data_IF_571678501220
#
_entry.id   IF_571678501220
#
_cell.length_a   1.000
_cell.length_b   1.000
_cell.length_c   1.000
_cell.angle_alpha   90.00
_cell.angle_beta   90.00
_cell.angle_gamma   90.00
#
_symmetry.space_group_name_H-M   'P 1'
#
loop_
_entity.id
_entity.type
_entity.pdbx_description
1 polymer ?
#
# COMPACT_ATOMS: atom_id res chain seq x y z
N UNK A 1 -14.57 29.49 5.77
CA UNK A 1 -14.55 29.16 4.55
C UNK A 1 -13.16 28.18 4.06
N UNK A 2 -14.03 26.85 4.27
CA UNK A 2 -13.19 25.78 4.42
C UNK A 2 -13.06 25.23 3.09
N UNK A 3 -11.95 25.40 2.29
CA UNK A 3 -11.54 24.63 1.50
C UNK A 3 -10.29 24.14 1.11
N UNK A 4 -9.94 23.19 2.07
CA UNK A 4 -8.65 22.61 1.99
C UNK A 4 -8.94 21.26 1.20
N UNK A 5 -9.15 21.74 -0.13
CA UNK A 5 -8.87 20.51 -1.39
C UNK A 5 -7.61 19.47 -1.16
N UNK A 6 -8.10 18.60 -0.03
CA UNK A 6 -7.68 17.28 0.27
C UNK A 6 -7.69 15.93 -0.75
N UNK A 7 -6.66 16.26 -1.68
CA UNK A 7 -7.15 14.39 -2.42
C UNK A 7 -7.11 13.42 -1.28
N UNK A 8 -8.29 12.66 -2.15
CA UNK A 8 -8.75 11.62 -1.71
C UNK A 8 -7.38 10.62 -1.95
N UNK A 9 -7.99 9.83 -0.62
CA UNK A 9 -7.17 8.72 -0.52
C UNK A 9 -7.95 7.44 -1.27
N UNK A 10 -7.88 6.65 -2.52
CA UNK A 10 -8.27 5.73 -2.61
C UNK A 10 -7.31 4.03 -2.09
N UNK A 11 -7.85 3.39 -1.02
CA UNK A 11 -7.82 2.15 -0.83
C UNK A 11 -7.31 0.92 -1.73
N UNK A 12 -6.18 0.40 -1.94
CA UNK A 12 -6.00 -1.01 -3.36
C UNK A 12 -6.15 -1.80 -2.04
N UNK A 13 -6.93 -2.97 -1.82
CA UNK A 13 -7.41 -4.10 -1.36
C UNK A 13 -6.62 -5.15 -1.71
N UNK A 14 -5.93 -6.01 -0.61
CA UNK A 14 -5.28 -7.30 -1.27
C UNK A 14 -6.34 -8.25 -1.91
N UNK A 15 -5.71 -9.05 -2.89
CA UNK A 15 -6.41 -10.18 -3.75
C UNK A 15 -6.49 -11.49 -2.23
N UNK A 16 -7.75 -11.91 -2.58
CA UNK A 16 -7.65 -13.48 -2.06
C UNK A 16 -7.57 -14.54 -2.97
N UNK A 17 -7.25 -14.85 -4.03
CA UNK A 17 -6.51 -15.31 -5.52
C UNK A 17 -4.80 -15.03 -4.74
N UNK A 18 -3.99 -16.34 -4.98
CA UNK A 18 -2.48 -16.73 -4.70
C UNK A 18 -1.96 -15.90 -6.10
N UNK A 19 -2.63 -15.56 -7.06
CA UNK A 19 -2.27 -15.32 -8.15
C UNK A 19 -1.46 -13.87 -7.77
N UNK A 20 -0.04 -13.58 -8.37
CA UNK A 20 0.76 -14.49 -9.32
C UNK A 20 1.87 -15.73 -8.25
N UNK A 21 1.81 -15.62 -7.15
CA UNK A 21 2.84 -16.11 -6.20
C UNK A 21 2.84 -15.49 -4.63
N UNK A 22 1.13 -14.95 -4.07
CA UNK A 22 0.84 -14.60 -2.99
C UNK A 22 0.29 -15.24 -1.83
N UNK A 23 0.22 -15.28 -0.59
CA UNK A 23 -0.56 -15.46 0.37
C UNK A 23 -1.83 -15.25 -0.07
N UNK A 24 -3.27 -15.59 -0.06
CA UNK A 24 -4.47 -15.01 0.39
C UNK A 24 -4.60 -13.91 1.15
N UNK A 25 -5.59 -12.91 1.05
CA UNK A 25 -5.58 -12.00 2.07
C UNK A 25 -7.21 -11.11 1.90
N UNK A 26 -7.02 -10.90 3.05
CA UNK A 26 -8.54 -9.65 2.71
C UNK A 26 -8.56 -8.75 4.12
N UNK A 27 -9.37 -7.30 3.72
CA UNK A 27 -9.19 -6.35 4.74
C UNK A 27 -10.48 -6.27 4.91
N UNK A 28 -10.39 -5.49 6.20
CA UNK A 28 -11.56 -4.98 7.02
C UNK A 28 -11.62 -3.60 7.51
N UNK A 29 -12.25 -2.67 7.02
CA UNK A 29 -12.24 -1.12 7.58
C UNK A 29 -13.46 -0.73 8.27
N UNK A 30 -12.24 -0.21 9.86
CA UNK A 30 -13.22 0.57 10.49
C UNK A 30 -13.41 1.84 10.42
N UNK A 31 -14.68 2.11 9.91
CA UNK A 31 -15.11 3.49 9.66
C UNK A 31 -15.75 4.31 10.37
N UNK A 32 -16.09 5.54 10.50
CA UNK A 32 -16.64 6.51 10.98
C UNK A 32 -18.44 6.10 11.26
N UNK A 33 -18.60 5.82 12.44
CA UNK A 33 -20.10 5.28 12.29
C UNK A 33 -21.31 5.96 12.45
N UNK A 34 -22.33 5.20 11.65
CA UNK A 34 -23.28 6.06 11.70
C UNK A 34 -24.48 7.10 12.97
N UNK A 35 -24.52 8.20 13.01
CA UNK A 35 -24.67 9.31 13.42
C UNK A 35 -25.08 10.45 13.26
N UNK A 36 -25.41 11.72 14.14
CA UNK A 36 -25.51 12.91 13.40
C UNK A 36 -24.29 13.54 13.13
N UNK A 37 -23.95 13.97 12.03
CA UNK A 37 -22.63 14.32 11.93
C UNK A 37 -21.38 13.72 11.41
N UNK A 38 -21.85 12.39 11.51
CA UNK A 38 -20.67 11.77 10.61
C UNK A 38 -19.90 11.93 9.45
N UNK A 39 -18.69 11.48 9.32
CA UNK A 39 -17.70 11.62 8.47
C UNK A 39 -17.76 10.77 7.60
N UNK A 40 -17.64 9.06 8.08
CA UNK A 40 -18.02 8.66 7.12
C UNK A 40 -16.34 8.05 7.05
N UNK A 41 -15.59 8.56 7.11
CA UNK A 41 -14.03 8.46 7.31
C UNK A 41 -13.22 6.80 7.47
N UNK A 42 -12.28 6.73 6.75
CA UNK A 42 -11.78 5.46 7.02
C UNK A 42 -11.15 5.64 8.35
N UNK A 43 -11.19 4.87 10.02
CA UNK A 43 -10.82 5.35 11.00
C UNK A 43 -9.12 4.43 11.26
N UNK A 44 -9.11 3.37 10.37
CA UNK A 44 -8.18 2.22 10.68
C UNK A 44 -8.40 1.35 9.26
N UNK A 45 -7.82 0.00 9.07
CA UNK A 45 -8.04 -0.64 8.95
C UNK A 45 -7.05 -1.98 8.50
N UNK A 46 -7.45 -3.20 9.06
CA UNK A 46 -6.89 -4.68 9.38
C UNK A 46 -6.83 -5.20 8.40
N UNK A 47 -5.58 -5.84 7.77
CA UNK A 47 -5.06 -6.85 7.01
C UNK A 47 -5.38 -7.90 7.44
N UNK A 48 -5.59 -9.29 6.78
CA UNK A 48 -5.91 -10.68 7.37
C UNK A 48 -5.32 -11.30 5.95
N UNK A 49 -4.10 -12.61 6.38
CA UNK A 49 -3.83 -13.52 5.59
C UNK A 49 -3.78 -14.88 5.66
N UNK A 50 -3.65 -15.65 4.59
CA UNK A 50 -3.58 -17.00 5.20
C UNK A 50 -2.17 -17.86 4.84
N UNK A 51 -1.25 -17.89 5.71
CA UNK A 51 -0.27 -18.42 5.80
C UNK A 51 -0.14 -20.03 4.60
N UNK A 52 -0.13 -19.71 3.21
CA UNK A 52 -0.26 -21.22 2.54
C UNK A 52 1.12 -22.21 2.88
N UNK A 53 2.23 -21.79 3.07
CA UNK A 53 2.90 -23.16 3.73
C UNK A 53 2.82 -23.78 4.47
N UNK A 54 2.19 -22.93 5.61
CA UNK A 54 1.80 -23.32 6.95
C UNK A 54 0.13 -24.30 7.47
N UNK A 55 -0.36 -23.77 6.01
CA UNK A 55 -2.06 -24.28 6.28
C UNK A 55 -1.73 -25.82 4.96
N UNK A 56 -0.67 -25.03 4.01
CA UNK A 56 -0.97 -26.79 3.19
C UNK A 56 0.43 -28.09 4.19
N UNK A 57 1.01 -27.36 4.64
CA UNK A 57 1.55 -28.17 5.96
C UNK A 57 0.51 -29.31 6.80
N UNK A 58 -0.01 -28.09 7.58
CA UNK A 58 -1.00 -28.55 8.62
C UNK A 58 -2.59 -29.12 7.91
N UNK A 59 -2.55 -28.89 7.20
CA UNK A 59 -3.96 -29.02 6.53
C UNK A 59 -5.36 -28.08 6.88
N UNK A 60 -4.89 -27.00 7.95
CA UNK A 60 -5.45 -26.02 8.40
C UNK A 60 -5.54 -25.11 7.72
N UNK A 61 -6.43 -24.17 6.99
CA UNK A 61 -6.50 -22.80 6.51
C UNK A 61 -6.84 -21.75 7.70
N UNK A 62 -5.95 -21.45 9.24
CA UNK A 62 -5.97 -20.37 9.61
C UNK A 62 -5.64 -19.33 9.22
N UNK A 63 -6.79 -18.24 8.97
CA UNK A 63 -5.99 -16.68 8.79
C UNK A 63 -5.73 -16.08 10.11
N UNK A 64 -4.28 -15.33 10.06
CA UNK A 64 -4.02 -14.55 10.78
C UNK A 64 -4.48 -13.33 10.12
N UNK A 65 -4.54 -12.24 11.53
CA UNK A 65 -3.97 -10.49 11.77
C UNK A 65 -2.82 -10.46 10.82
N UNK A 66 -2.91 -9.73 10.09
CA UNK A 66 -1.12 -9.11 9.13
C UNK A 66 -0.99 -8.03 10.17
N UNK A 67 -2.04 -6.63 9.99
CA UNK A 67 -1.56 -6.10 10.32
C UNK A 67 -3.08 -4.62 10.81
N UNK A 68 -2.72 -3.63 11.68
CA UNK A 68 -3.28 -2.41 11.74
C UNK A 68 -2.43 -1.35 10.73
N UNK A 69 -3.13 -0.49 9.82
CA UNK A 69 -2.14 0.51 9.54
C UNK A 69 -1.58 1.71 10.04
N UNK A 70 -2.74 1.96 11.07
CA UNK A 70 -2.18 2.76 12.37
C UNK A 70 -0.92 2.51 12.86
N UNK A 71 -0.95 0.78 13.73
CA UNK A 71 -0.28 0.22 14.59
C UNK A 71 1.16 0.04 14.21
N UNK A 72 0.67 -0.53 12.52
CA UNK A 72 1.92 -0.58 11.31
C UNK A 72 2.88 0.28 11.18
N UNK A 73 2.59 1.15 10.88
CA UNK A 73 2.93 2.62 10.31
C UNK A 73 3.26 3.90 11.23
N UNK A 74 2.94 3.71 12.76
CA UNK A 74 2.95 4.27 13.72
C UNK A 74 2.04 6.10 12.80
N UNK A 75 0.88 5.40 12.47
CA UNK A 75 0.22 6.56 12.29
C UNK A 75 -0.84 7.28 13.05
N UNK A 76 -1.08 8.46 13.20
CA UNK A 76 -2.25 9.40 13.76
C UNK A 76 -3.46 9.13 13.50
N UNK A 77 -4.08 9.25 12.12
CA UNK A 77 -5.21 9.05 11.32
C UNK A 77 -4.66 8.22 9.83
N UNK A 78 -5.32 8.19 9.10
CA UNK A 78 -5.86 7.79 7.57
C UNK A 78 -6.22 8.54 6.96
N UNK A 79 -6.33 10.22 7.05
CA UNK A 79 -5.57 11.72 6.57
C UNK A 79 -4.61 11.15 5.06
N UNK A 80 -5.49 12.20 3.94
CA UNK A 80 -4.57 12.12 2.85
C UNK A 80 -3.25 12.62 3.41
N UNK A 81 -3.08 13.58 4.61
CA UNK A 81 -1.56 13.95 4.61
C UNK A 81 -1.18 13.07 5.46
N UNK A 82 -1.30 12.49 6.03
CA UNK A 82 -1.04 11.29 6.84
C UNK A 82 -0.37 10.46 5.90
N UNK A 83 -1.18 9.75 5.25
CA UNK A 83 -0.50 8.62 4.18
C UNK A 83 0.66 9.55 3.51
N UNK A 84 0.37 10.68 2.84
CA UNK A 84 1.88 11.66 2.31
C UNK A 84 2.76 11.30 3.37
N UNK A 85 2.35 11.23 4.38
CA UNK A 85 3.59 11.79 5.15
C UNK A 85 4.70 10.38 5.80
N UNK A 86 3.85 9.78 5.53
CA UNK A 86 3.94 8.18 5.42
C UNK A 86 4.74 7.78 4.53
N UNK A 87 4.32 8.10 2.81
CA UNK A 87 5.62 7.68 1.99
C UNK A 87 6.45 8.80 1.79
N UNK A 88 6.75 9.93 2.50
CA UNK A 88 7.66 10.68 2.58
C UNK A 88 8.36 9.92 4.01
N UNK A 89 8.18 9.50 4.78
CA UNK A 89 9.10 8.87 6.09
C UNK A 89 9.65 7.41 5.07
N UNK A 90 9.00 6.54 4.54
CA UNK A 90 9.00 5.44 4.01
C UNK A 90 10.22 5.90 2.49
N UNK A 91 10.46 7.29 1.64
CA UNK A 91 11.56 7.91 1.06
C UNK A 91 12.76 7.44 1.80
N UNK A 92 12.62 7.73 3.09
CA UNK A 92 14.03 8.16 3.95
C UNK A 92 14.58 6.92 4.78
N UNK A 93 13.41 6.21 5.05
CA UNK A 93 13.56 5.14 6.24
C UNK A 93 13.31 3.90 5.53
N UNK A 94 14.55 3.20 5.17
CA UNK A 94 14.33 1.79 4.92
C UNK A 94 13.53 0.53 5.80
N UNK A 95 13.76 0.66 6.78
CA UNK A 95 13.58 -0.07 7.61
C UNK A 95 11.59 -0.30 7.54
N UNK A 96 11.20 0.92 7.36
CA UNK A 96 9.91 1.73 7.22
C UNK A 96 9.04 0.82 6.00
N UNK A 97 10.09 1.00 4.75
CA UNK A 97 9.69 0.96 3.53
C UNK A 97 10.02 -0.78 3.46
N UNK A 98 10.48 -1.20 4.25
CA UNK A 98 10.80 -2.90 3.83
C UNK A 98 8.92 -3.75 4.64
N UNK A 99 9.13 -2.90 6.10
CA UNK A 99 7.76 -3.26 6.25
C UNK A 99 6.61 -3.32 5.49
N UNK A 100 5.99 -1.99 4.76
CA UNK A 100 4.81 -1.62 3.71
C UNK A 100 5.63 -2.68 2.65
N UNK A 101 6.94 -2.86 2.18
CA UNK A 101 6.90 -3.67 1.36
C UNK A 101 6.31 -5.13 1.82
N UNK A 102 6.74 -5.99 2.63
CA UNK A 102 6.34 -6.86 3.39
C UNK A 102 4.58 -7.32 2.88
N UNK A 103 3.91 -6.45 3.82
CA UNK A 103 2.37 -6.28 4.12
C UNK A 103 1.92 -5.98 2.66
N UNK A 104 2.65 -5.62 1.73
CA UNK A 104 1.85 -4.94 0.49
C UNK A 104 1.77 -6.35 -0.46
N UNK A 105 2.98 -7.57 -0.38
CA UNK A 105 3.13 -8.87 -0.50
C UNK A 105 2.52 -9.89 0.54
N UNK A 106 1.82 -9.79 1.31
CA UNK A 106 1.00 -10.49 2.03
C UNK A 106 1.67 -11.55 2.79
N UNK A 107 3.03 -10.92 3.11
CA UNK A 107 4.01 -12.03 3.59
C UNK A 107 4.69 -13.07 3.01
N UNK A 108 4.17 -13.06 1.44
CA UNK A 108 4.53 -14.12 0.46
C UNK A 108 5.99 -14.16 0.60
N UNK A 109 6.75 -15.22 -0.09
CA UNK A 109 7.76 -15.30 -0.42
C UNK A 109 8.19 -14.15 -1.50
N UNK A 110 7.51 -13.80 -2.41
CA UNK A 110 8.36 -12.15 -2.85
C UNK A 110 8.48 -11.04 -2.00
N UNK A 111 7.93 -11.20 -0.87
CA UNK A 111 8.04 -10.45 0.37
C UNK A 111 9.80 -10.04 0.61
N UNK A 112 10.28 -11.49 0.65
CA UNK A 112 11.79 -11.52 0.68
C UNK A 112 12.91 -10.78 -0.38
N UNK A 113 12.37 -10.72 -1.63
CA UNK A 113 13.34 -10.21 -2.39
C UNK A 113 13.75 -8.94 -1.83
N UNK A 114 15.10 -8.60 -2.30
CA UNK A 114 15.49 -7.63 -1.94
C UNK A 114 15.16 -6.19 -2.86
N UNK A 115 14.60 -5.16 -2.42
CA UNK A 115 13.79 -4.06 -3.18
C UNK A 115 14.77 -2.75 -2.97
N UNK A 116 15.67 -2.84 -3.41
CA UNK A 116 16.74 -1.32 -3.30
C UNK A 116 16.11 -0.17 -3.44
N UNK A 117 16.97 1.29 -3.57
CA UNK A 117 16.94 2.31 -4.09
C UNK A 117 15.70 2.75 -4.74
N UNK A 118 16.19 1.72 -6.15
CA UNK A 118 15.28 2.67 -7.24
C UNK A 118 13.94 2.05 -7.30
N UNK A 119 13.79 0.51 -6.92
CA UNK A 119 12.55 -0.17 -6.30
C UNK A 119 12.04 0.59 -5.35
N UNK A 120 12.36 0.95 -4.21
CA UNK A 120 11.73 1.46 -3.54
C UNK A 120 10.99 3.15 -3.92
N UNK A 121 11.92 3.53 -5.22
CA UNK A 121 11.83 4.99 -5.59
C UNK A 121 10.12 4.76 -6.39
N UNK A 122 10.20 3.58 -7.05
CA UNK A 122 8.90 3.18 -8.18
C UNK A 122 7.91 2.62 -6.65
N UNK A 123 7.92 2.14 -6.03
CA UNK A 123 6.92 2.07 -5.16
C UNK A 123 6.36 3.07 -4.37
N UNK A 124 7.25 4.20 -4.21
CA UNK A 124 6.52 5.54 -3.59
C UNK A 124 5.72 6.64 -4.87
N UNK A 125 6.45 6.22 -5.74
CA UNK A 125 5.61 6.85 -7.31
C UNK A 125 4.21 6.04 -7.34
N UNK A 126 4.15 5.21 -7.19
CA UNK A 126 3.19 4.23 -7.55
C UNK A 126 2.20 4.90 -6.44
N UNK A 127 2.49 5.23 -5.10
CA UNK A 127 1.26 5.70 -3.85
C UNK A 127 0.89 6.88 -4.06
N UNK A 128 1.77 7.45 -4.73
CA UNK A 128 1.63 9.13 -5.71
C UNK A 128 0.63 9.46 -6.66
N UNK A 129 0.78 8.67 -7.07
CA UNK A 129 0.01 8.29 -8.64
C UNK A 129 -1.15 8.04 -9.22
N UNK A 130 -2.13 8.39 -8.66
CA UNK A 130 -3.55 8.75 -8.51
C UNK A 130 -4.40 8.87 -10.27
N UNK A 131 -3.08 9.44 -10.96
CA UNK A 131 -3.74 10.15 -12.12
C UNK A 131 -2.59 9.23 -12.94
N UNK A 132 -3.64 8.69 -13.97
CA UNK A 132 -1.85 8.08 -15.19
C UNK A 132 -1.70 8.61 -16.05
N UNK A 133 -0.48 8.89 -16.41
CA UNK A 133 0.55 9.71 -17.29
C UNK A 133 0.74 10.80 -16.98
N UNK A 134 0.88 10.93 -15.16
CA UNK A 134 1.27 12.44 -14.95
C UNK A 134 2.45 12.19 -14.25
N UNK A 135 3.51 12.62 -14.65
CA UNK A 135 5.03 12.95 -14.17
C UNK A 135 5.12 13.70 -12.87
N UNK A 136 4.06 14.79 -12.94
CA UNK A 136 4.02 15.84 -12.17
C UNK A 136 4.19 15.64 -10.37
N UNK A 137 3.67 14.46 -10.64
CA UNK A 137 2.99 13.52 -9.41
C UNK A 137 4.45 13.22 -8.99
N UNK A 138 5.08 12.42 -9.09
CA UNK A 138 6.44 11.88 -9.05
C UNK A 138 7.88 13.14 -9.30
N UNK A 139 7.81 14.07 -9.27
CA UNK A 139 8.76 15.20 -10.00
C UNK A 139 10.02 15.57 -8.69
N UNK A 140 9.36 14.95 -7.62
CA UNK A 140 10.76 14.96 -6.43
C UNK A 140 11.47 13.78 -6.26
N UNK A 141 10.92 12.54 -7.51
CA UNK A 141 11.69 11.22 -7.24
C UNK A 141 12.42 11.14 -8.40
N UNK A 142 11.90 11.58 -9.50
CA UNK A 142 12.25 11.36 -11.14
C UNK A 142 12.18 12.72 -12.37
N UNK A 143 13.03 13.01 -12.44
CA UNK A 143 12.96 13.74 -13.68
C UNK A 143 12.10 12.81 -14.51
N UNK A 144 11.85 13.88 -15.51
CA UNK A 144 10.13 13.46 -16.50
C UNK A 144 10.92 12.19 -17.31
N UNK A 145 12.00 12.17 -17.78
CA UNK A 145 12.74 11.47 -18.94
C UNK A 145 12.97 10.03 -18.08
N UNK A 146 13.26 9.55 -16.56
CA UNK A 146 12.95 8.87 -15.69
C UNK A 146 11.75 8.23 -15.39
N UNK A 147 10.90 8.88 -15.38
CA UNK A 147 9.39 9.03 -14.91
C UNK A 147 8.51 7.83 -16.39
N UNK A 148 9.02 8.66 -17.36
CA UNK A 148 8.49 7.94 -18.88
C UNK A 148 9.34 6.75 -18.98
N UNK A 149 10.61 6.35 -18.73
CA UNK A 149 11.32 4.75 -18.52
C UNK A 149 10.64 4.21 -17.46
N UNK A 150 10.37 4.63 -16.44
CA UNK A 150 9.05 3.92 -15.16
C UNK A 150 7.80 3.59 -16.06
N UNK A 151 7.19 4.41 -15.73
CA UNK A 151 5.64 4.48 -16.88
C UNK A 151 5.98 2.92 -17.81
N UNK A 152 6.40 3.13 -19.07
CA UNK A 152 6.81 2.07 -19.87
C UNK A 152 6.90 1.20 -19.59
N UNK A 153 7.80 0.90 -18.73
CA UNK A 153 8.24 -0.56 -17.90
C UNK A 153 7.45 -0.41 -17.18
N UNK A 154 6.44 -0.13 -16.28
CA UNK A 154 5.13 -0.50 -15.52
C UNK A 154 4.05 -1.32 -16.46
N UNK A 155 3.76 -0.39 -17.72
CA UNK A 155 2.94 -0.73 -18.57
C UNK A 155 3.34 -2.66 -19.42
N UNK A 156 4.45 -2.58 -19.29
CA UNK A 156 4.95 -3.99 -19.74
C UNK A 156 4.64 -4.89 -18.99
N UNK A 157 4.98 -4.81 -17.79
CA UNK A 157 4.38 -5.86 -16.63
C UNK A 157 3.43 -5.92 -16.38
N UNK A 158 2.74 -5.22 -16.43
CA UNK A 158 0.46 -5.29 -15.86
C UNK A 158 -0.37 -5.00 -17.50
N UNK A 159 0.29 -5.94 -18.33
CA UNK A 159 -0.71 -6.63 -19.14
C UNK A 159 -1.31 -7.73 -18.68
N UNK A 160 -2.76 -7.73 -18.43
CA UNK A 160 -3.65 -8.65 -18.24
C UNK A 160 -3.67 -9.46 -19.92
#
# INVERSE_FOLDING_TARGET
>A
MMSILQDPTAYVSPSVTTYPNLNPGYRVYTVDGVRINSTFHVLDHETYYLDLDEANRTNIPNWKKEYSAKSAYDMKSLFPEDWNDLSSRMMKNETLFNKFFRNAYKQSPISKTKCGKACRSNWICDTWSARSGDPKLCSSIFSEKQYLNYYYSSFKKHRC
#
